data_IF_810634352059
#
_entry.id   IF_810634352059
#
_cell.length_a   1.000
_cell.length_b   1.000
_cell.length_c   1.000
_cell.angle_alpha   90.00
_cell.angle_beta   90.00
_cell.angle_gamma   90.00
#
_symmetry.space_group_name_H-M   'P 1'
#
loop_
_entity.id
_entity.type
_entity.pdbx_description
1 polymer ?
#
# COMPACT_ATOMS: atom_id res chain seq x y z
N UNK A 1 8.88 1.28 -24.05
CA UNK A 1 7.94 0.24 -23.85
C UNK A 1 7.97 -0.44 -23.21
N UNK A 2 7.78 -0.20 -21.34
CA UNK A 2 8.01 -0.94 -20.03
C UNK A 2 6.82 -1.38 -19.41
N UNK A 3 5.88 -0.34 -19.86
CA UNK A 3 4.56 -0.09 -18.76
C UNK A 3 3.16 -0.70 -18.12
N UNK A 4 3.57 -2.48 -19.07
CA UNK A 4 2.49 -2.92 -18.39
C UNK A 4 2.92 -4.49 -17.53
N UNK A 5 4.44 -4.77 -17.63
CA UNK A 5 4.96 -5.50 -17.48
C UNK A 5 4.75 -5.26 -15.52
N UNK A 6 4.19 -6.08 -14.65
CA UNK A 6 4.00 -6.36 -13.32
C UNK A 6 2.83 -6.39 -12.80
N UNK A 7 2.00 -5.45 -13.70
CA UNK A 7 0.21 -5.36 -13.39
C UNK A 7 -0.22 -6.46 -13.69
N UNK A 8 -0.18 -7.31 -14.05
CA UNK A 8 -0.92 -8.89 -13.76
C UNK A 8 -0.65 -9.19 -12.42
N UNK A 9 0.52 -9.36 -12.11
CA UNK A 9 0.80 -9.97 -10.62
C UNK A 9 0.45 -9.11 -9.41
N UNK A 10 0.19 -7.66 -9.63
CA UNK A 10 -0.28 -6.37 -8.91
C UNK A 10 -1.96 -7.27 -8.66
N UNK A 11 -2.39 -7.17 -10.00
CA UNK A 11 -3.76 -7.53 -10.06
C UNK A 11 -4.15 -8.85 -8.75
N UNK A 12 -3.25 -9.81 -9.00
CA UNK A 12 -4.00 -10.90 -8.51
C UNK A 12 -3.60 -10.53 -6.67
N UNK A 13 -2.67 -9.80 -6.50
CA UNK A 13 -2.90 -8.95 -4.82
C UNK A 13 -3.92 -8.45 -4.80
N UNK A 14 -4.47 -7.51 -5.10
CA UNK A 14 -5.70 -6.85 -5.38
C UNK A 14 -7.32 -7.31 -5.52
N UNK A 15 -7.35 -8.60 -6.11
CA UNK A 15 -7.86 -9.66 -6.06
C UNK A 15 -8.54 -9.91 -5.10
N UNK A 16 -7.10 -10.39 -4.54
CA UNK A 16 -7.43 -11.50 -2.98
C UNK A 16 -7.84 -10.34 -1.70
N UNK A 17 -7.11 -9.58 -1.87
CA UNK A 17 -7.62 -8.28 -0.90
C UNK A 17 -9.13 -7.84 -0.96
N UNK A 18 -9.38 -7.65 -2.06
CA UNK A 18 -10.95 -7.80 -2.53
C UNK A 18 -12.11 -8.92 -2.04
N UNK A 19 -11.33 -9.94 -1.96
CA UNK A 19 -11.38 -11.26 -1.46
C UNK A 19 -12.71 -11.84 -2.63
N UNK A 20 -12.29 -11.51 -3.74
CA UNK A 20 -12.86 -11.55 -5.11
C UNK A 20 -14.27 -11.26 -5.59
N UNK A 21 -14.64 -10.19 -4.17
CA UNK A 21 -15.87 -9.68 -4.24
C UNK A 21 -15.35 -7.80 -5.53
N UNK A 22 -16.29 -8.21 -6.54
CA UNK A 22 -16.03 -6.22 -7.77
C UNK A 22 -15.89 -5.50 -6.78
N UNK A 23 -17.05 -4.84 -6.10
CA UNK A 23 -17.07 -3.84 -5.32
C UNK A 23 -15.29 -3.70 -4.35
N UNK A 24 -15.18 -5.06 -3.55
CA UNK A 24 -14.19 -4.65 -2.85
C UNK A 24 -12.65 -4.88 -3.41
N UNK A 25 -12.91 -5.04 -4.95
CA UNK A 25 -11.67 -5.26 -5.70
C UNK A 25 -11.34 -3.33 -6.53
N UNK A 26 -12.43 -2.75 -6.69
CA UNK A 26 -12.67 -1.57 -7.09
C UNK A 26 -11.67 -0.32 -5.74
N UNK A 27 -12.40 -0.75 -4.75
CA UNK A 27 -12.08 -0.05 -3.38
C UNK A 27 -10.20 -0.32 -3.19
N UNK A 28 -10.10 -1.41 -3.28
CA UNK A 28 -8.73 -2.25 -3.08
C UNK A 28 -7.83 -1.48 -3.53
N UNK A 29 -8.07 -1.62 -5.18
CA UNK A 29 -7.25 -1.14 -6.77
C UNK A 29 -6.95 0.80 -6.97
N UNK A 30 -8.33 1.01 -6.52
CA UNK A 30 -8.00 2.62 -6.03
C UNK A 30 -7.09 2.75 -4.44
N UNK A 31 -7.32 2.05 -3.97
CA UNK A 31 -5.80 2.52 -2.80
C UNK A 31 -4.78 2.29 -3.04
N UNK A 32 -4.74 0.63 -3.88
CA UNK A 32 -3.22 1.01 -4.25
C UNK A 32 -2.44 1.36 -5.29
N UNK A 33 -3.19 2.24 -5.78
CA UNK A 33 -3.19 2.89 -6.75
C UNK A 33 -2.40 4.25 -6.16
N UNK A 34 -2.99 4.88 -5.08
CA UNK A 34 -2.37 6.19 -3.91
C UNK A 34 -1.31 5.47 -3.48
N UNK A 35 -1.13 4.26 -3.35
CA UNK A 35 0.34 4.18 -2.49
C UNK A 35 1.20 4.09 -3.49
N UNK A 36 1.25 3.33 -4.53
CA UNK A 36 1.71 3.06 -5.50
C UNK A 36 2.21 4.50 -5.99
N UNK A 37 1.64 5.72 -6.34
CA UNK A 37 1.86 7.26 -7.05
C UNK A 37 1.92 7.97 -5.45
N UNK A 38 2.10 7.45 -4.55
CA UNK A 38 2.99 8.14 -3.31
C UNK A 38 4.48 8.35 -3.46
N UNK A 39 4.82 7.37 -3.80
CA UNK A 39 6.08 7.35 -3.45
C UNK A 39 6.60 8.63 -4.74
N UNK A 40 6.22 8.63 -5.77
CA UNK A 40 6.68 9.05 -6.99
C UNK A 40 6.28 10.85 -7.22
N UNK A 41 5.23 11.09 -6.18
CA UNK A 41 4.91 12.51 -6.22
C UNK A 41 5.68 12.89 -5.20
N UNK A 42 6.87 12.01 -4.13
CA UNK A 42 7.66 12.93 -2.86
C UNK A 42 8.87 13.22 -4.04
N UNK A 43 9.12 12.44 -4.75
CA UNK A 43 10.15 12.59 -5.82
C UNK A 43 10.25 13.81 -6.54
N UNK A 44 8.80 14.29 -7.03
CA UNK A 44 8.74 14.79 -8.32
C UNK A 44 8.28 16.30 -7.94
N UNK A 45 7.72 16.61 -6.52
CA UNK A 45 6.99 17.70 -6.20
C UNK A 45 7.70 18.11 -5.10
N UNK A 46 8.76 17.75 -4.18
CA UNK A 46 9.60 18.43 -3.31
C UNK A 46 10.73 18.56 -3.31
N UNK A 47 11.49 17.91 -4.57
CA UNK A 47 12.89 18.05 -4.68
C UNK A 47 13.61 17.44 -3.63
N UNK A 48 13.08 16.21 -2.89
CA UNK A 48 13.42 15.41 -1.77
C UNK A 48 14.29 14.12 -2.39
N UNK A 49 15.83 14.28 -1.61
CA UNK A 49 16.86 13.21 -2.30
C UNK A 49 16.31 12.38 -2.19
N UNK A 50 16.23 10.99 -2.36
CA UNK A 50 15.66 9.42 -2.86
C UNK A 50 15.45 9.34 -1.41
N UNK A 51 16.44 9.24 -0.45
CA UNK A 51 16.74 8.89 0.82
C UNK A 51 15.73 9.21 1.93
N UNK A 52 15.66 10.83 1.67
CA UNK A 52 14.55 11.25 2.73
C UNK A 52 13.10 10.80 2.50
N UNK A 53 12.81 10.35 1.00
CA UNK A 53 11.47 9.86 0.49
C UNK A 53 11.66 8.08 1.21
N UNK A 54 12.45 7.79 1.27
CA UNK A 54 12.37 6.37 2.35
C UNK A 54 12.27 6.38 3.15
N UNK A 55 12.98 7.21 4.24
CA UNK A 55 12.51 7.58 5.47
C UNK A 55 11.40 7.85 6.20
N UNK A 56 10.81 8.89 5.13
CA UNK A 56 9.31 8.98 5.19
C UNK A 56 8.52 7.78 5.01
N UNK A 57 8.72 7.09 3.70
CA UNK A 57 7.91 5.53 3.50
C UNK A 57 8.32 5.11 4.88
N UNK A 58 8.98 4.40 5.19
CA UNK A 58 8.97 3.96 6.54
C UNK A 58 8.54 4.26 7.48
N UNK A 59 8.14 5.57 8.01
CA UNK A 59 7.52 6.29 9.14
C UNK A 59 6.08 5.64 8.70
N UNK A 60 5.76 6.14 7.46
CA UNK A 60 4.53 5.75 7.43
C UNK A 60 3.85 4.52 7.53
N UNK A 61 5.28 3.50 7.03
CA UNK A 61 4.47 2.15 7.28
C UNK A 61 4.84 1.67 8.85
N UNK A 62 5.65 2.26 9.36
CA UNK A 62 5.47 2.28 11.34
C UNK A 62 4.13 2.58 11.90
N UNK A 63 3.75 3.92 11.36
CA UNK A 63 2.32 4.87 11.49
C UNK A 63 1.41 3.96 11.63
N UNK A 64 1.11 3.73 10.32
CA UNK A 64 -0.35 2.67 9.28
C UNK A 64 -0.01 1.33 9.85
N UNK A 65 0.66 0.76 10.33
CA UNK A 65 0.94 -0.62 11.10
C UNK A 65 0.68 -0.68 12.60
N UNK A 66 0.13 0.50 13.26
CA UNK A 66 0.24 0.35 15.10
C UNK A 66 -1.36 -0.28 15.19
N UNK A 67 -2.51 0.36 14.02
CA UNK A 67 -4.04 0.08 14.06
C UNK A 67 -4.34 -1.70 13.78
N UNK A 68 -3.01 -2.58 13.09
CA UNK A 68 -3.43 -3.42 12.31
C UNK A 68 -2.61 -4.32 13.74
N UNK A 69 -1.54 -3.95 14.20
CA UNK A 69 -0.57 -4.11 15.11
C UNK A 69 -1.93 -4.37 16.64
N UNK A 70 -2.70 -3.64 16.96
CA UNK A 70 -2.98 -4.05 17.94
C UNK A 70 -4.57 -4.50 17.36
N UNK A 71 -5.43 -4.92 16.51
CA UNK A 71 -6.35 -5.80 16.10
C UNK A 71 -5.41 -7.11 16.36
N UNK A 72 -4.73 -7.27 15.68
CA UNK A 72 -3.69 -8.44 15.85
C UNK A 72 -3.63 -8.86 17.29
N UNK A 73 -3.48 -8.35 17.88
CA UNK A 73 -2.83 -8.13 19.51
C UNK A 73 -4.02 -8.60 20.78
N UNK A 74 -5.09 -8.15 20.29
CA UNK A 74 -6.33 -8.06 20.89
C UNK A 74 -7.15 -9.20 20.40
N UNK A 75 -6.69 -10.18 19.06
CA UNK A 75 -7.37 -11.22 18.81
C UNK A 75 -6.65 -12.47 19.17
N UNK A 76 -5.36 -12.34 19.48
CA UNK A 76 -4.38 -13.19 20.57
C UNK A 76 -4.64 -13.84 21.58
N UNK A 77 -4.99 -12.16 22.40
CA UNK A 77 -5.15 -12.25 23.82
C UNK A 77 -6.93 -12.66 23.64
N UNK A 78 -7.73 -12.61 23.46
CA UNK A 78 -9.08 -12.80 23.19
C UNK A 78 -8.81 -14.63 23.11
N UNK A 79 -7.87 -15.33 23.01
CA UNK A 79 -8.26 -16.50 22.90
C UNK A 79 -7.28 -17.35 24.10
#
# INVERSE_FOLDING_TARGET
MGNVSGYGFEGIGIALIGRNNPLGIILASILYGGIKNCGRYMEYQAGIDSDLAKALNGLFVIALSIPELLAILRKVIRR
#
